data_IF_901236702628
#
_entry.id   IF_901236702628
#
_cell.length_a   1.000
_cell.length_b   1.000
_cell.length_c   1.000
_cell.angle_alpha   90.00
_cell.angle_beta   90.00
_cell.angle_gamma   90.00
#
_symmetry.space_group_name_H-M   'P 1'
#
loop_
_entity.id
_entity.type
_entity.pdbx_description
1 polymer ?
#
# COMPACT_ATOMS: atom_id res chain seq x y z
N UNK A 1 -55.02 -31.05 -55.97
CA UNK A 1 -55.03 -29.86 -57.16
C UNK A 1 -55.44 -28.71 -56.65
N UNK A 2 -54.83 -27.62 -56.09
CA UNK A 2 -55.21 -25.83 -56.30
C UNK A 2 -55.53 -25.92 -55.34
N UNK A 3 -54.91 -24.98 -54.24
CA UNK A 3 -54.10 -23.59 -54.33
C UNK A 3 -54.96 -22.38 -53.83
N UNK A 4 -54.30 -21.80 -53.44
CA UNK A 4 -55.23 -19.94 -52.67
C UNK A 4 -56.43 -19.98 -51.89
N UNK A 5 -55.96 -19.67 -51.03
CA UNK A 5 -56.04 -18.04 -51.04
C UNK A 5 -55.75 -17.84 -48.71
N UNK A 6 -54.30 -17.44 -48.80
CA UNK A 6 -54.50 -16.54 -47.50
C UNK A 6 -53.96 -15.43 -47.62
N UNK A 7 -54.39 -14.39 -48.08
CA UNK A 7 -53.80 -12.96 -48.36
C UNK A 7 -52.65 -12.34 -47.17
N UNK A 8 -51.82 -12.43 -47.76
CA UNK A 8 -50.34 -11.66 -47.20
C UNK A 8 -50.39 -10.06 -47.64
N UNK A 9 -51.21 -9.40 -46.89
CA UNK A 9 -51.21 -8.02 -47.13
C UNK A 9 -49.39 -7.74 -46.42
N UNK A 10 -49.14 -7.68 -47.31
CA UNK A 10 -47.50 -6.81 -47.44
C UNK A 10 -48.08 -5.08 -47.51
N UNK A 11 -48.20 -5.18 -46.07
CA UNK A 11 -48.03 -3.40 -45.87
C UNK A 11 -46.16 -3.10 -46.83
N UNK A 12 -45.93 -2.95 -47.20
CA UNK A 12 -45.78 -1.50 -48.22
C UNK A 12 -45.02 -0.92 -47.52
N UNK A 13 -43.61 -0.75 -48.62
CA UNK A 13 -43.77 0.66 -49.63
C UNK A 13 -44.04 1.80 -48.75
N UNK A 14 -43.48 2.58 -48.66
CA UNK A 14 -43.70 4.35 -48.64
C UNK A 14 -43.70 3.99 -46.93
N UNK A 15 -42.71 5.54 -47.14
CA UNK A 15 -41.90 6.13 -44.91
C UNK A 15 -43.05 5.54 -44.23
N UNK A 16 -42.37 5.52 -43.15
CA UNK A 16 -43.18 5.62 -41.51
C UNK A 16 -43.73 7.27 -41.74
N UNK A 17 -45.26 7.49 -41.72
CA UNK A 17 -45.62 8.34 -40.54
C UNK A 17 -47.37 8.25 -40.84
N UNK A 18 -47.81 8.34 -39.48
CA UNK A 18 -48.97 8.57 -39.53
C UNK A 18 -48.98 8.33 -37.30
N UNK A 19 -49.17 9.46 -36.93
CA UNK A 19 -50.08 10.94 -36.87
C UNK A 19 -48.99 11.88 -36.53
N UNK A 20 -49.26 13.30 -36.89
CA UNK A 20 -49.17 14.43 -36.22
C UNK A 20 -47.90 15.16 -36.03
N UNK A 21 -47.03 16.27 -37.02
CA UNK A 21 -45.93 17.08 -36.63
C UNK A 21 -45.06 16.40 -36.21
N UNK A 22 -44.02 16.54 -37.45
CA UNK A 22 -42.87 16.84 -37.37
C UNK A 22 -41.68 16.39 -36.75
N UNK A 23 -40.87 15.73 -36.92
CA UNK A 23 -39.04 15.96 -36.60
C UNK A 23 -38.12 15.85 -37.56
N UNK A 24 -36.99 16.25 -37.86
CA UNK A 24 -35.85 16.79 -38.60
C UNK A 24 -35.12 15.41 -39.00
N UNK A 25 -34.56 14.98 -39.81
CA UNK A 25 -33.18 14.39 -40.33
C UNK A 25 -32.07 14.65 -39.88
N UNK A 26 -31.24 14.27 -39.26
CA UNK A 26 -29.64 14.03 -39.51
C UNK A 26 -28.91 13.02 -38.49
N UNK A 27 -28.59 12.41 -39.33
CA UNK A 27 -27.64 11.03 -38.97
C UNK A 27 -27.16 10.02 -39.99
N UNK A 28 -26.00 10.52 -40.69
CA UNK A 28 -25.43 9.49 -41.35
C UNK A 28 -24.99 8.16 -41.21
N UNK A 29 -25.63 7.27 -41.45
CA UNK A 29 -25.79 5.82 -40.81
C UNK A 29 -24.97 4.21 -41.37
N UNK A 30 -23.82 4.67 -40.97
CA UNK A 30 -22.71 3.52 -41.37
C UNK A 30 -22.37 2.77 -40.57
N UNK A 31 -23.03 1.74 -40.31
CA UNK A 31 -22.88 0.95 -38.92
C UNK A 31 -23.69 -0.50 -39.09
N UNK A 32 -23.54 -1.52 -38.41
CA UNK A 32 -24.26 -2.61 -38.99
C UNK A 32 -24.81 -3.47 -37.95
N UNK A 33 -25.67 -4.05 -38.23
CA UNK A 33 -27.00 -4.72 -37.59
C UNK A 33 -27.34 -6.19 -36.78
N UNK A 34 -27.43 -6.73 -35.92
CA UNK A 34 -27.62 -8.35 -35.71
C UNK A 34 -28.46 -8.37 -34.50
N UNK A 35 -29.84 -8.48 -33.89
CA UNK A 35 -31.26 -9.34 -33.29
C UNK A 35 -30.85 -9.43 -31.98
N UNK A 36 -31.85 -9.12 -30.83
CA UNK A 36 -32.00 -8.84 -29.48
C UNK A 36 -32.81 -9.94 -29.19
N UNK A 37 -33.14 -10.48 -27.16
CA UNK A 37 -34.16 -11.36 -26.85
C UNK A 37 -35.12 -10.45 -26.47
N UNK A 38 -36.28 -10.88 -26.61
CA UNK A 38 -37.55 -10.61 -25.27
C UNK A 38 -38.98 -10.85 -25.60
N UNK A 39 -39.67 -11.00 -24.47
CA UNK A 39 -40.62 -11.89 -24.55
C UNK A 39 -42.20 -12.09 -24.82
N UNK A 40 -42.44 -13.09 -25.05
CA UNK A 40 -43.85 -14.04 -25.75
C UNK A 40 -44.73 -12.87 -26.47
N UNK A 41 -44.83 -13.11 -27.83
CA UNK A 41 -45.89 -12.77 -28.36
C UNK A 41 -45.96 -11.61 -29.52
N UNK A 42 -44.73 -11.15 -29.84
CA UNK A 42 -44.21 -10.45 -31.03
C UNK A 42 -43.29 -11.11 -31.60
N UNK A 43 -43.46 -10.93 -33.15
CA UNK A 43 -42.58 -11.98 -34.20
C UNK A 43 -41.23 -11.18 -34.02
N UNK A 44 -40.42 -12.27 -34.48
CA UNK A 44 -38.60 -11.81 -34.78
C UNK A 44 -38.46 -11.95 -36.34
N UNK A 45 -37.74 -10.95 -36.97
CA UNK A 45 -37.36 -10.81 -38.48
C UNK A 45 -35.93 -10.29 -38.60
N UNK A 46 -34.79 -11.03 -38.82
CA UNK A 46 -33.50 -11.15 -38.71
C UNK A 46 -33.04 -10.63 -40.55
N UNK A 47 -32.60 -9.16 -40.22
CA UNK A 47 -32.30 -8.51 -41.48
C UNK A 47 -31.14 -8.89 -42.27
N UNK A 48 -31.15 -10.08 -43.19
CA UNK A 48 -30.01 -10.67 -43.73
C UNK A 48 -29.51 -9.86 -44.60
N UNK A 49 -29.76 -9.40 -45.19
CA UNK A 49 -29.38 -8.00 -46.64
C UNK A 49 -30.36 -6.74 -46.74
N UNK A 50 -29.41 -5.75 -46.48
CA UNK A 50 -29.53 -4.65 -46.62
C UNK A 50 -29.38 -4.00 -48.06
N UNK A 51 -30.49 -3.35 -48.91
CA UNK A 51 -30.15 -2.35 -49.99
C UNK A 51 -30.12 -1.06 -49.45
N UNK A 52 -29.28 -0.13 -49.83
CA UNK A 52 -29.32 1.68 -49.37
C UNK A 52 -30.34 1.82 -50.62
N UNK A 53 -30.96 3.36 -49.78
CA UNK A 53 -32.04 3.41 -50.59
C UNK A 53 -32.46 5.09 -50.45
N UNK A 54 -31.34 5.41 -51.05
CA UNK A 54 -30.44 7.02 -51.44
C UNK A 54 -30.86 7.99 -50.10
N UNK A 55 -31.13 8.74 -50.02
CA UNK A 55 -31.31 9.67 -48.38
C UNK A 55 -32.42 9.02 -47.40
N UNK A 56 -33.01 7.99 -48.25
CA UNK A 56 -34.44 7.74 -46.76
C UNK A 56 -33.84 6.47 -46.04
N UNK A 57 -32.25 6.11 -46.27
CA UNK A 57 -32.51 4.90 -45.16
C UNK A 57 -31.76 3.65 -45.77
N UNK A 58 -32.16 2.42 -45.17
CA UNK A 58 -32.04 1.04 -46.03
C UNK A 58 -33.13 0.10 -45.87
N UNK A 59 -33.50 -0.62 -46.87
CA UNK A 59 -34.14 -1.20 -47.50
C UNK A 59 -33.96 -2.77 -46.76
N UNK A 60 -34.49 -3.49 -46.00
CA UNK A 60 -34.35 -4.96 -45.77
C UNK A 60 -34.84 -5.85 -47.00
N UNK A 61 -34.07 -6.48 -47.98
CA UNK A 61 -33.92 -7.24 -48.68
C UNK A 61 -34.32 -8.70 -48.58
N UNK A 62 -33.86 -9.31 -46.97
CA UNK A 62 -34.41 -10.75 -47.02
C UNK A 62 -34.19 -11.03 -45.39
N UNK A 63 -35.29 -11.25 -44.92
CA UNK A 63 -35.31 -11.68 -43.45
C UNK A 63 -35.54 -12.82 -42.83
N UNK A 64 -35.23 -13.50 -41.88
CA UNK A 64 -35.90 -15.03 -41.29
C UNK A 64 -37.25 -14.60 -40.33
N UNK A 65 -37.10 -15.50 -40.32
CA UNK A 65 -38.86 -15.15 -39.71
C UNK A 65 -39.60 -16.53 -38.86
N UNK A 66 -39.82 -16.46 -37.81
CA UNK A 66 -40.35 -17.51 -36.72
C UNK A 66 -41.67 -17.13 -36.25
N UNK A 67 -42.68 -18.29 -36.57
CA UNK A 67 -43.76 -18.04 -37.00
C UNK A 67 -44.31 -18.01 -35.83
N UNK A 68 -44.96 -16.98 -35.20
CA UNK A 68 -46.24 -16.61 -34.00
C UNK A 68 -47.37 -15.50 -34.36
N UNK A 69 -47.28 -15.17 -35.52
CA UNK A 69 -48.73 -14.62 -35.55
C UNK A 69 -49.12 -13.22 -35.25
N UNK A 70 -47.94 -12.71 -34.58
CA UNK A 70 -48.06 -11.00 -35.06
C UNK A 70 -47.54 -9.57 -35.51
N UNK A 71 -47.49 -8.63 -35.19
CA UNK A 71 -47.04 -7.54 -35.55
C UNK A 71 -45.60 -7.76 -35.38
N UNK A 72 -44.09 -7.78 -36.75
CA UNK A 72 -43.06 -7.73 -35.96
C UNK A 72 -42.73 -6.16 -36.30
N UNK A 73 -41.49 -5.72 -35.22
CA UNK A 73 -40.86 -4.64 -35.00
C UNK A 73 -39.84 -4.91 -35.34
N UNK A 74 -38.97 -3.85 -36.38
CA UNK A 74 -37.79 -3.92 -36.70
C UNK A 74 -37.12 -3.17 -35.85
N UNK A 75 -36.10 -3.51 -34.78
CA UNK A 75 -35.25 -2.33 -34.37
C UNK A 75 -34.29 -2.28 -34.31
N UNK A 76 -33.51 -1.40 -34.69
CA UNK A 76 -32.32 -0.62 -34.91
C UNK A 76 -31.00 -0.73 -33.57
N UNK A 77 -30.04 -1.70 -33.00
CA UNK A 77 -29.33 -1.09 -32.32
C UNK A 77 -28.17 -0.47 -33.10
N UNK A 78 -27.73 0.47 -32.15
CA UNK A 78 -26.44 1.24 -32.05
C UNK A 78 -25.29 0.69 -32.29
N UNK A 79 -24.13 0.55 -33.06
CA UNK A 79 -23.01 0.07 -32.64
C UNK A 79 -22.48 1.31 -31.88
N UNK A 80 -22.49 1.24 -30.60
CA UNK A 80 -21.21 2.09 -29.49
C UNK A 80 -20.17 2.21 -30.36
N UNK A 81 -19.51 1.24 -30.38
CA UNK A 81 -18.04 0.67 -30.65
C UNK A 81 -17.32 1.16 -31.72
N UNK A 82 -18.41 1.41 -32.94
CA UNK A 82 -18.08 2.20 -34.41
C UNK A 82 -18.17 3.37 -34.41
N UNK A 83 -19.51 3.75 -33.58
CA UNK A 83 -19.70 5.22 -33.62
C UNK A 83 -18.71 5.94 -32.20
N UNK A 84 -18.19 5.18 -31.80
CA UNK A 84 -16.80 6.13 -30.74
C UNK A 84 -18.11 6.50 -29.54
N UNK A 85 -18.93 6.12 -29.49
CA UNK A 85 -19.88 6.98 -28.29
C UNK A 85 -20.10 5.48 -27.21
N UNK A 86 -19.26 5.31 -26.77
CA UNK A 86 -19.12 4.01 -25.46
C UNK A 86 -17.57 4.97 -25.12
N UNK A 87 -17.58 4.62 -23.43
CA UNK A 87 -16.62 4.48 -22.36
C UNK A 87 -15.76 3.71 -21.68
N UNK A 88 -15.78 2.61 -23.12
CA UNK A 88 -14.64 1.76 -22.61
C UNK A 88 -13.03 2.00 -22.47
N UNK A 89 -12.70 1.79 -21.32
CA UNK A 89 -11.42 2.12 -21.24
C UNK A 89 -10.23 1.56 -22.38
N UNK A 90 -10.43 0.64 -22.86
CA UNK A 90 -9.52 -0.53 -23.93
C UNK A 90 -10.52 -1.02 -24.89
N UNK A 91 -11.06 -1.99 -24.60
CA UNK A 91 -11.84 -2.60 -25.95
C UNK A 91 -13.41 -2.79 -25.58
N UNK A 92 -13.88 -2.02 -26.93
CA UNK A 92 -15.43 -1.74 -26.92
C UNK A 92 -16.08 -3.38 -27.38
N UNK A 93 -16.79 -3.88 -26.96
CA UNK A 93 -17.74 -4.80 -27.47
C UNK A 93 -19.29 -4.74 -27.97
N UNK A 94 -19.38 -4.37 -28.70
CA UNK A 94 -21.23 -4.05 -29.26
C UNK A 94 -21.78 -5.30 -29.18
N UNK A 95 -23.39 -4.52 -28.81
CA UNK A 95 -23.74 -5.83 -27.81
C UNK A 95 -25.49 -5.38 -27.94
N UNK A 96 -26.51 -5.89 -27.89
CA UNK A 96 -28.07 -5.91 -28.15
C UNK A 96 -28.42 -4.67 -27.24
N UNK A 97 -28.36 -3.62 -28.05
CA UNK A 97 -29.14 -2.28 -26.79
C UNK A 97 -27.88 -2.06 -25.90
N UNK A 98 -27.04 -2.00 -26.43
CA UNK A 98 -26.08 -1.24 -25.73
C UNK A 98 -24.32 -1.81 -26.23
N UNK A 99 -23.33 -1.72 -25.00
CA UNK A 99 -22.18 -2.36 -25.58
C UNK A 99 -21.23 -2.98 -24.08
N UNK A 100 -21.00 -3.86 -24.17
CA UNK A 100 -20.18 -3.94 -22.92
C UNK A 100 -18.49 -3.84 -23.11
N UNK A 101 -17.60 -3.60 -22.18
CA UNK A 101 -16.42 -3.20 -22.44
C UNK A 101 -15.18 -4.31 -21.68
N UNK A 102 -14.26 -5.26 -22.98
CA UNK A 102 -13.09 -5.52 -22.30
C UNK A 102 -11.98 -5.03 -22.20
N UNK A 103 -11.24 -6.39 -21.36
CA UNK A 103 -9.54 -5.89 -21.52
C UNK A 103 -8.88 -6.21 -21.75
N UNK A 104 -7.84 -6.06 -22.68
CA UNK A 104 -6.85 -6.61 -22.81
C UNK A 104 -5.49 -6.89 -22.14
N UNK A 105 -4.98 -7.86 -22.13
CA UNK A 105 -3.99 -9.21 -21.84
C UNK A 105 -4.25 -9.49 -20.35
N UNK A 106 -3.66 -9.22 -19.41
CA UNK A 106 -3.78 -9.55 -17.99
C UNK A 106 -4.97 -8.87 -16.95
N UNK A 107 -5.46 -7.84 -17.66
CA UNK A 107 -6.35 -6.68 -16.89
C UNK A 107 -8.17 -7.41 -16.58
N UNK A 108 -8.25 -7.23 -15.51
CA UNK A 108 -9.83 -7.40 -15.50
C UNK A 108 -10.67 -6.15 -15.13
N UNK A 109 -11.83 -6.33 -16.04
CA UNK A 109 -12.65 -5.13 -15.98
C UNK A 109 -13.07 -4.84 -15.00
N UNK A 110 -13.33 -3.23 -14.30
CA UNK A 110 -13.17 -3.38 -13.21
C UNK A 110 -15.36 -3.54 -13.03
N UNK A 111 -15.44 -3.07 -11.54
CA UNK A 111 -17.23 -3.09 -11.38
C UNK A 111 -18.19 -1.97 -11.87
N UNK A 112 -17.59 -0.94 -12.77
CA UNK A 112 -18.21 -0.25 -13.65
C UNK A 112 -18.72 -0.84 -14.86
N UNK A 113 -18.18 -1.99 -15.32
CA UNK A 113 -18.34 -2.06 -16.64
C UNK A 113 -17.84 -1.49 -17.64
N UNK A 114 -16.74 -0.35 -17.14
CA UNK A 114 -16.05 0.34 -18.00
C UNK A 114 -14.09 0.28 -18.03
N UNK A 115 -14.01 0.17 -17.11
CA UNK A 115 -12.41 0.18 -16.46
C UNK A 115 -11.81 -1.20 -16.63
N UNK A 116 -9.98 -0.61 -16.95
CA UNK A 116 -9.58 -2.07 -17.45
C UNK A 116 -8.46 -2.10 -16.12
N UNK A 117 -8.34 -2.97 -14.94
CA UNK A 117 -8.03 -2.92 -14.12
C UNK A 117 -6.14 -4.04 -13.76
N UNK A 118 -5.29 -4.10 -13.63
CA UNK A 118 -4.42 -4.76 -13.19
C UNK A 118 -5.16 -5.99 -11.92
N UNK A 119 -4.98 -7.34 -11.86
CA UNK A 119 -5.48 -7.28 -10.58
C UNK A 119 -3.90 -7.63 -9.29
N UNK A 120 -4.39 -6.85 -8.50
CA UNK A 120 -3.52 -7.00 -7.19
C UNK A 120 -4.25 -7.65 -6.32
N UNK A 121 -3.04 -8.56 -5.99
CA UNK A 121 -3.25 -9.43 -5.12
C UNK A 121 -2.63 -9.27 -3.56
N UNK A 122 -1.44 -8.58 -3.60
CA UNK A 122 -0.27 -7.86 -2.48
C UNK A 122 0.80 -7.79 -2.70
N UNK A 123 1.01 -6.82 -1.99
CA UNK A 123 2.58 -5.85 -2.17
C UNK A 123 3.34 -6.17 -1.02
N UNK A 124 4.83 -6.35 -1.62
CA UNK A 124 5.29 -6.84 0.10
C UNK A 124 6.29 -5.84 0.10
N UNK A 125 6.62 -4.54 0.68
CA UNK A 125 7.87 -4.00 1.01
C UNK A 125 8.96 -4.35 1.83
N UNK A 126 10.14 -3.86 1.39
CA UNK A 126 11.16 -4.23 2.16
C UNK A 126 12.34 -2.95 2.49
N UNK A 127 13.44 -3.42 3.43
CA UNK A 127 14.40 -2.35 3.29
C UNK A 127 15.30 -1.99 1.65
N UNK A 128 14.36 -2.71 0.28
CA UNK A 128 14.93 -2.67 -0.92
C UNK A 128 16.76 -3.05 -0.68
N UNK A 129 17.46 -3.65 0.36
CA UNK A 129 18.66 -4.61 0.20
C UNK A 129 19.69 -3.39 1.00
N UNK A 130 19.03 -2.06 1.37
CA UNK A 130 19.86 -0.59 2.49
C UNK A 130 19.94 -1.44 3.57
N UNK A 131 21.18 -0.96 4.47
CA UNK A 131 21.41 -1.30 6.06
C UNK A 131 21.88 0.21 6.41
N UNK A 132 22.02 0.11 7.70
CA UNK A 132 22.53 1.19 8.70
C UNK A 132 21.34 2.40 9.30
N UNK A 133 21.90 3.46 8.61
CA UNK A 133 20.77 5.03 9.22
C UNK A 133 20.29 5.34 8.51
N UNK A 134 20.33 5.33 7.27
CA UNK A 134 19.81 5.98 5.78
C UNK A 134 19.37 4.82 5.05
N UNK A 135 17.90 5.25 4.77
CA UNK A 135 16.90 4.59 3.82
C UNK A 135 17.37 4.33 2.75
N UNK A 136 17.14 3.33 2.06
CA UNK A 136 17.37 2.89 0.80
C UNK A 136 17.54 4.34 -0.65
N UNK A 137 18.73 3.81 -1.74
CA UNK A 137 18.68 5.38 -2.31
C UNK A 137 17.60 4.58 -4.01
N UNK A 138 17.56 3.82 -4.52
CA UNK A 138 16.94 3.04 -5.27
C UNK A 138 16.12 1.77 -5.11
N UNK A 139 14.98 1.57 -5.56
CA UNK A 139 14.62 0.23 -5.79
C UNK A 139 15.14 -1.04 -6.48
N UNK A 140 15.80 -0.21 -7.75
CA UNK A 140 16.90 -1.36 -8.56
C UNK A 140 15.49 -2.50 -9.06
N UNK A 141 15.85 -3.53 -9.27
CA UNK A 141 15.52 -4.62 -9.63
C UNK A 141 14.17 -5.43 -8.70
N UNK A 142 13.96 -5.00 -7.37
CA UNK A 142 13.79 -5.63 -6.23
C UNK A 142 12.05 -5.85 -6.25
N UNK A 143 11.73 -4.94 -7.43
CA UNK A 143 9.83 -5.00 -7.91
C UNK A 143 9.55 -6.20 -9.12
N UNK A 144 10.35 -6.09 -9.48
CA UNK A 144 10.51 -6.83 -11.06
C UNK A 144 9.56 -7.81 -11.21
N UNK A 145 8.47 -8.33 -11.93
CA UNK A 145 7.21 -9.22 -11.74
C UNK A 145 6.59 -9.68 -10.90
N UNK A 146 6.60 -8.43 -9.71
CA UNK A 146 5.57 -8.86 -8.79
C UNK A 146 4.51 -8.00 -8.98
N UNK A 147 3.20 -8.20 -8.34
CA UNK A 147 2.26 -7.66 -8.68
C UNK A 147 2.13 -6.26 -8.17
N UNK A 148 2.81 -5.39 -7.19
CA UNK A 148 3.06 -3.92 -7.54
C UNK A 148 4.50 -3.36 -7.83
N UNK A 149 4.92 -3.89 -9.29
CA UNK A 149 6.30 -3.91 -10.32
C UNK A 149 5.25 -2.16 -11.45
N UNK A 150 6.40 -1.45 -10.84
CA UNK A 150 6.02 -0.11 -11.25
C UNK A 150 5.15 0.91 -10.63
N UNK A 151 4.71 0.43 -9.33
CA UNK A 151 3.81 0.94 -9.00
C UNK A 151 4.52 1.74 -7.52
N UNK A 152 5.00 1.41 -7.69
CA UNK A 152 6.29 2.24 -6.33
C UNK A 152 7.50 3.59 -6.79
N UNK A 153 7.50 4.34 -6.64
CA UNK A 153 8.64 5.37 -6.44
C UNK A 153 9.24 5.37 -4.81
N UNK A 154 10.14 5.72 -4.91
CA UNK A 154 11.45 6.30 -3.73
C UNK A 154 11.59 7.39 -3.66
N UNK A 155 11.77 8.00 -2.67
CA UNK A 155 12.09 9.55 -2.23
C UNK A 155 12.57 9.75 -0.47
N UNK A 156 14.07 9.87 -0.77
CA UNK A 156 14.66 10.07 0.61
C UNK A 156 14.72 8.88 1.34
N UNK A 157 14.65 7.40 0.76
CA UNK A 157 14.73 6.06 1.70
C UNK A 157 13.07 5.53 1.95
N UNK A 158 12.12 6.56 1.93
CA UNK A 158 10.69 6.46 1.79
C UNK A 158 9.92 5.75 0.46
N UNK A 159 9.16 4.70 0.39
CA UNK A 159 8.66 4.20 -0.34
C UNK A 159 7.26 4.68 -1.09
N UNK A 160 7.05 5.22 -2.07
CA UNK A 160 5.46 5.83 -1.89
C UNK A 160 4.49 4.62 -2.69
N UNK A 161 3.60 4.48 -2.44
CA UNK A 161 2.82 3.06 -3.46
C UNK A 161 1.50 3.38 -3.23
N UNK A 162 0.91 3.67 -4.89
CA UNK A 162 -0.68 4.26 -5.31
C UNK A 162 -1.21 2.94 -5.01
N UNK A 163 -2.56 2.71 -4.88
CA UNK A 163 -3.61 2.01 -4.82
C UNK A 163 -4.12 1.69 -5.73
N UNK A 164 -3.87 0.28 -6.49
CA UNK A 164 -4.04 0.37 -7.73
C UNK A 164 -5.80 0.64 -7.98
N UNK A 165 -6.44 -0.10 -7.05
CA UNK A 165 -8.10 -0.51 -6.68
C UNK A 165 -8.47 0.02 -5.54
N UNK A 166 -10.41 -0.09 -5.55
CA UNK A 166 -10.63 0.09 -4.35
C UNK A 166 -11.12 -0.97 -3.66
N UNK A 167 -11.01 -0.61 -2.19
CA UNK A 167 -11.27 -2.02 -1.65
C UNK A 167 -10.94 -2.06 -0.21
N UNK A 168 -10.87 -3.38 0.37
CA UNK A 168 -10.27 -3.83 1.58
C UNK A 168 -8.58 -4.51 1.68
N UNK A 169 -8.07 -4.04 2.69
CA UNK A 169 -6.93 -4.40 2.58
C UNK A 169 -6.09 -4.63 3.92
N UNK A 170 -5.72 -5.65 3.83
CA UNK A 170 -5.14 -6.76 5.15
C UNK A 170 -3.59 -6.32 5.08
N UNK A 171 -3.08 -5.24 6.13
CA UNK A 171 -1.82 -4.62 6.08
C UNK A 171 -0.98 -5.38 7.64
N UNK A 172 0.01 -5.97 6.85
CA UNK A 172 0.75 -6.27 8.21
C UNK A 172 2.26 -5.37 8.14
N UNK A 173 2.34 -4.92 9.21
CA UNK A 173 3.41 -4.62 9.59
C UNK A 173 5.07 -5.35 10.20
N UNK A 174 5.84 -5.13 10.36
CA UNK A 174 6.72 -5.70 11.06
C UNK A 174 8.06 -4.48 11.53
N UNK A 175 8.51 -4.37 12.84
CA UNK A 175 9.57 -3.41 12.89
C UNK A 175 10.92 -4.19 13.04
N UNK A 176 11.49 -3.15 12.82
CA UNK A 176 13.03 -3.84 12.85
C UNK A 176 13.73 -4.49 14.25
N UNK A 177 14.40 -5.35 14.30
CA UNK A 177 15.05 -5.51 15.14
C UNK A 177 16.59 -4.77 15.63
N UNK A 178 16.65 -4.58 17.45
CA UNK A 178 18.03 -4.10 17.88
C UNK A 178 18.98 -3.97 17.06
N UNK A 179 20.47 -3.84 17.52
CA UNK A 179 21.75 -3.38 17.39
C UNK A 179 21.76 -5.10 18.47
N UNK A 180 22.97 -5.51 18.26
CA UNK A 180 23.18 -6.70 19.21
C UNK A 180 24.99 -6.93 19.76
N UNK A 181 25.25 -7.19 20.10
CA UNK A 181 27.05 -7.53 21.13
C UNK A 181 27.26 -8.79 20.20
N UNK A 182 28.01 -9.09 19.34
CA UNK A 182 28.52 -10.33 18.87
C UNK A 182 29.77 -10.65 19.71
N UNK A 183 30.32 -10.13 20.20
CA UNK A 183 31.57 -10.67 21.18
C UNK A 183 31.23 -11.72 22.46
N UNK A 184 30.44 -11.24 22.96
CA UNK A 184 29.71 -11.57 24.48
C UNK A 184 28.80 -12.16 24.14
N UNK A 185 27.32 -12.62 23.17
CA UNK A 185 26.53 -12.84 23.68
C UNK A 185 25.94 -13.51 22.05
N UNK A 186 26.22 -13.33 21.11
CA UNK A 186 26.64 -14.29 19.67
C UNK A 186 24.99 -13.36 19.49
N UNK A 187 24.52 -12.34 19.87
CA UNK A 187 23.47 -11.50 19.34
C UNK A 187 21.85 -12.53 19.79
N UNK A 188 22.29 -13.37 20.84
CA UNK A 188 21.26 -14.24 20.97
C UNK A 188 19.92 -14.08 21.90
N UNK A 189 20.37 -12.39 22.78
CA UNK A 189 19.75 -11.53 23.19
C UNK A 189 18.89 -10.45 22.53
N UNK A 190 19.52 -10.36 20.94
CA UNK A 190 19.03 -9.04 20.53
C UNK A 190 17.37 -8.19 20.96
N UNK A 191 17.41 -7.60 21.06
CA UNK A 191 15.91 -6.63 21.18
C UNK A 191 14.95 -6.88 19.50
N UNK A 192 13.74 -7.57 19.84
CA UNK A 192 13.15 -7.50 18.61
C UNK A 192 11.79 -6.59 18.39
N UNK A 193 11.76 -6.44 17.48
CA UNK A 193 10.66 -5.22 16.46
C UNK A 193 9.63 -5.93 16.65
N UNK A 194 8.10 -5.63 16.65
CA UNK A 194 6.53 -5.64 17.02
C UNK A 194 6.74 -5.96 15.69
N UNK A 195 5.35 -6.66 15.51
CA UNK A 195 4.58 -7.01 14.64
C UNK A 195 2.99 -6.80 14.48
N UNK A 196 2.37 -6.21 13.95
CA UNK A 196 1.13 -5.37 14.51
C UNK A 196 0.13 -5.26 12.86
N UNK A 197 -1.01 -5.74 12.54
CA UNK A 197 -1.71 -5.90 11.64
C UNK A 197 -3.03 -5.65 11.60
N UNK A 198 -3.57 -4.47 10.93
CA UNK A 198 -4.78 -4.24 10.59
C UNK A 198 -5.70 -4.66 9.18
N UNK A 199 -6.85 -3.77 9.45
CA UNK A 199 -7.68 -4.17 7.75
C UNK A 199 -8.18 -2.53 7.76
N UNK A 200 -8.28 -2.13 6.26
CA UNK A 200 -8.37 -0.54 5.87
C UNK A 200 -8.94 -0.74 4.61
N UNK A 201 -10.10 0.27 4.81
CA UNK A 201 -10.42 0.61 3.68
C UNK A 201 -9.84 1.86 2.41
N UNK A 202 -9.15 1.22 1.51
CA UNK A 202 -8.37 2.13 0.67
C UNK A 202 -9.34 2.60 -0.73
N UNK A 203 -9.16 3.67 -1.42
CA UNK A 203 -9.39 4.00 -2.68
C UNK A 203 -8.18 4.03 -3.68
N UNK A 204 -8.43 3.42 -4.56
CA UNK A 204 -7.77 3.46 -5.70
C UNK A 204 -7.62 4.64 -6.51
N UNK A 205 -6.21 4.93 -6.24
CA UNK A 205 -6.02 6.09 -6.12
C UNK A 205 -4.97 6.87 -4.85
N UNK A 206 -5.31 6.39 -3.91
CA UNK A 206 -4.72 6.59 -2.92
C UNK A 206 -3.54 6.36 -2.68
N UNK A 207 -2.68 6.94 -2.25
CA UNK A 207 -0.71 7.64 -1.96
C UNK A 207 -0.96 7.21 -0.95
N UNK A 208 -0.13 6.13 -0.43
CA UNK A 208 0.72 5.53 0.64
C UNK A 208 2.23 5.76 0.81
N UNK A 209 2.49 6.18 2.15
CA UNK A 209 3.90 6.81 2.74
C UNK A 209 4.73 5.07 3.35
N UNK A 210 5.10 4.63 3.14
CA UNK A 210 5.94 3.04 3.72
C UNK A 210 7.74 3.25 3.56
N UNK A 211 7.70 3.43 5.23
CA UNK A 211 8.83 3.79 5.58
C UNK A 211 9.47 2.33 6.21
N UNK A 212 10.23 1.36 5.66
CA UNK A 212 10.96 0.22 6.06
C UNK A 212 11.98 0.21 7.03
N UNK A 213 11.90 0.00 8.50
CA UNK A 213 12.99 0.24 9.43
C UNK A 213 13.92 -0.65 9.10
N UNK A 214 15.15 -0.33 9.43
CA UNK A 214 16.69 -1.14 9.03
C UNK A 214 17.01 -1.33 10.57
N UNK A 215 17.58 -3.01 11.04
CA UNK A 215 18.08 -3.26 12.13
C UNK A 215 19.07 -2.73 12.25
N UNK A 216 19.33 -2.93 13.68
CA UNK A 216 20.52 -1.93 14.37
C UNK A 216 21.63 -2.99 13.70
N UNK A 217 22.59 -2.32 13.91
CA UNK A 217 24.20 -3.00 13.74
C UNK A 217 24.93 -4.22 14.58
N UNK A 218 25.33 -4.89 14.04
CA UNK A 218 26.46 -5.54 15.04
C UNK A 218 27.31 -4.94 15.42
N UNK A 219 27.67 -4.49 16.78
CA UNK A 219 28.92 -4.20 17.24
C UNK A 219 29.92 -5.60 17.75
N UNK A 220 31.11 -5.05 17.58
CA UNK A 220 31.70 -5.62 18.22
C UNK A 220 32.68 -5.76 19.81
N UNK A 221 32.00 -4.54 20.17
CA UNK A 221 31.97 -4.03 21.31
C UNK A 221 31.16 -3.94 22.34
N UNK A 222 30.73 -3.38 23.06
CA UNK A 222 29.40 -3.51 23.71
C UNK A 222 28.72 -2.14 23.71
N UNK A 223 27.30 -1.88 23.57
CA UNK A 223 26.06 -1.32 23.75
C UNK A 223 25.77 -0.86 22.10
N UNK A 224 25.10 -0.91 22.14
CA UNK A 224 24.74 -0.59 20.38
C UNK A 224 22.97 0.06 20.06
N UNK A 225 22.86 0.23 18.61
CA UNK A 225 21.69 1.19 18.36
C UNK A 225 20.54 0.13 18.39
N UNK A 226 19.80 1.29 18.57
CA UNK A 226 18.09 0.51 18.35
C UNK A 226 17.97 0.21 16.89
N UNK A 227 16.48 -0.89 16.31
CA UNK A 227 16.31 -0.84 15.21
C UNK A 227 14.62 0.43 15.09
N UNK A 228 14.90 0.91 14.02
CA UNK A 228 14.06 1.83 13.11
C UNK A 228 12.47 0.94 13.60
N UNK A 229 11.05 1.81 13.65
CA UNK A 229 10.10 1.88 13.19
C UNK A 229 9.94 1.34 11.72
N UNK A 230 8.98 0.35 11.38
CA UNK A 230 7.81 0.73 10.27
C UNK A 230 7.09 1.23 10.28
N UNK A 231 6.77 2.06 8.76
CA UNK A 231 5.66 2.95 9.16
C UNK A 231 5.06 3.07 8.15
N UNK A 232 3.34 3.22 7.49
CA UNK A 232 2.28 3.04 7.05
C UNK A 232 1.62 4.29 7.09
N UNK A 233 2.14 5.49 6.36
CA UNK A 233 0.88 6.56 6.28
C UNK A 233 0.35 7.11 5.34
N UNK A 234 -1.00 7.80 5.27
CA UNK A 234 -1.01 8.26 4.08
C UNK A 234 -0.02 9.94 3.59
N UNK A 235 -0.28 10.25 2.24
CA UNK A 235 0.51 10.98 1.99
C UNK A 235 0.50 12.75 2.85
N UNK A 236 -0.51 12.70 3.53
CA UNK A 236 -0.66 13.50 4.57
C UNK A 236 -0.09 13.27 5.79
N UNK A 237 0.84 11.99 6.01
CA UNK A 237 1.27 11.84 7.21
C UNK A 237 0.51 11.42 8.42
N UNK A 238 -1.10 11.52 7.90
CA UNK A 238 -1.46 10.55 8.79
C UNK A 238 -1.31 8.95 9.03
N UNK A 239 -1.27 8.32 10.53
CA UNK A 239 -0.84 6.87 10.62
C UNK A 239 -1.85 5.75 10.54
N UNK A 240 -1.75 5.74 9.25
CA UNK A 240 -2.87 3.99 9.49
C UNK A 240 -1.91 2.90 10.28
N UNK A 241 -0.77 2.58 9.75
CA UNK A 241 -0.13 1.40 10.82
C UNK A 241 1.53 1.87 10.80
N UNK A 242 1.67 1.38 12.13
CA UNK A 242 3.30 1.50 12.52
C UNK A 242 3.55 0.17 13.54
N UNK A 243 4.62 -0.36 13.11
CA UNK A 243 5.14 -1.36 14.19
C UNK A 243 6.50 -0.67 14.68
N UNK A 244 6.74 -0.91 15.67
CA UNK A 244 7.84 -0.12 16.84
C UNK A 244 9.19 -1.37 16.75
N UNK A 245 10.38 -0.48 16.20
CA UNK A 245 11.49 -1.21 16.76
C UNK A 245 11.96 -1.98 17.82
N UNK A 246 12.98 -2.62 18.08
CA UNK A 246 13.80 -3.24 19.28
C UNK A 246 14.96 -2.00 19.64
N UNK A 247 14.89 -1.76 20.61
CA UNK A 247 16.05 -0.91 21.21
C UNK A 247 17.37 -1.70 21.12
N UNK A 248 18.58 -1.09 21.31
CA UNK A 248 19.85 -1.59 21.22
C UNK A 248 20.13 -1.74 22.90
N UNK A 249 20.97 -2.55 22.97
CA UNK A 249 21.37 -3.80 23.88
C UNK A 249 23.23 -3.33 24.57
N UNK A 250 23.23 -3.21 25.60
CA UNK A 250 24.78 -3.45 26.02
C UNK A 250 24.66 -4.81 27.36
N UNK A 251 25.57 -5.79 26.56
CA UNK A 251 25.86 -6.81 27.33
C UNK A 251 24.78 -7.75 28.35
N UNK A 252 23.61 -7.74 27.19
CA UNK A 252 22.46 -8.12 28.03
C UNK A 252 22.79 -9.83 28.61
N UNK A 253 22.12 -10.04 30.04
CA UNK A 253 21.96 -11.49 30.34
C UNK A 253 20.91 -12.60 30.08
N UNK A 254 19.63 -11.33 29.49
CA UNK A 254 18.78 -12.44 28.93
C UNK A 254 18.02 -11.25 28.24
N UNK A 255 17.12 -11.65 27.39
CA UNK A 255 16.17 -10.92 26.63
C UNK A 255 14.77 -10.34 27.47
N UNK A 256 15.16 -9.01 27.48
CA UNK A 256 14.12 -8.28 28.69
C UNK A 256 12.90 -7.67 27.51
N UNK A 257 11.62 -7.79 28.16
CA UNK A 257 10.17 -7.51 27.53
C UNK A 257 10.32 -5.86 26.68
N UNK A 258 10.86 -5.08 28.15
CA UNK A 258 11.08 -3.80 27.93
C UNK A 258 11.93 -3.79 26.63
N UNK A 259 13.19 -4.27 26.20
CA UNK A 259 13.90 -3.57 24.86
C UNK A 259 13.03 -3.57 23.57
N UNK A 260 12.08 -5.02 23.89
CA UNK A 260 11.99 -5.30 22.34
C UNK A 260 10.82 -4.26 22.25
N UNK A 261 10.37 -4.13 20.90
CA UNK A 261 9.28 -3.21 20.02
C UNK A 261 7.52 -3.71 20.88
N UNK A 262 6.96 -2.80 20.99
CA UNK A 262 5.38 -3.17 21.59
C UNK A 262 4.75 -2.99 20.70
N UNK A 263 3.33 -3.47 21.12
CA UNK A 263 1.71 -3.16 20.31
C UNK A 263 1.20 -2.00 21.21
N UNK A 264 2.16 -1.65 22.22
CA UNK A 264 1.55 -0.20 22.82
C UNK A 264 1.60 0.90 21.98
N UNK A 265 1.04 1.96 21.70
CA UNK A 265 1.02 3.68 21.58
C UNK A 265 1.90 3.82 21.78
N UNK A 266 2.81 3.51 23.45
CA UNK A 266 3.69 4.62 24.18
C UNK A 266 4.84 3.35 23.86
N UNK A 267 6.23 4.07 24.12
CA UNK A 267 7.36 3.50 23.74
C UNK A 267 7.69 2.98 25.07
N UNK A 268 8.24 1.76 24.95
CA UNK A 268 9.02 1.01 26.52
C UNK A 268 10.01 1.92 27.19
N UNK A 269 9.92 1.49 28.65
CA UNK A 269 11.43 2.20 29.30
C UNK A 269 12.70 1.36 28.85
N UNK A 270 13.73 2.32 29.13
CA UNK A 270 15.25 1.29 28.90
C UNK A 270 14.63 0.08 30.36
N UNK A 271 15.83 -0.80 30.38
CA UNK A 271 16.29 -1.68 31.57
C UNK A 271 17.67 -1.82 31.97
N UNK A 272 17.70 -1.87 32.96
CA UNK A 272 19.30 -1.68 33.62
C UNK A 272 19.79 -0.12 34.12
N UNK A 273 19.83 0.02 35.66
CA UNK A 273 20.05 1.14 35.91
C UNK A 273 18.54 2.34 36.13
N UNK A 274 18.96 3.47 35.24
CA UNK A 274 17.78 4.23 35.52
C UNK A 274 17.18 4.05 34.03
N UNK A 275 15.72 3.63 34.61
CA UNK A 275 14.93 3.45 33.68
C UNK A 275 13.89 4.50 33.28
N UNK A 276 14.06 4.98 31.77
CA UNK A 276 13.46 6.43 31.67
C UNK A 276 12.62 5.66 30.82
N UNK A 277 11.80 6.71 30.70
CA UNK A 277 10.33 6.66 30.00
C UNK A 277 10.58 6.39 28.11
N UNK A 278 9.69 5.62 27.45
CA UNK A 278 9.77 5.52 26.04
C UNK A 278 8.89 7.04 25.84
N UNK A 279 8.68 7.67 25.12
CA UNK A 279 7.96 8.59 24.12
C UNK A 279 6.38 8.19 24.50
N UNK A 280 5.45 8.57 24.01
CA UNK A 280 3.77 8.46 24.14
C UNK A 280 3.32 9.42 22.60
N UNK A 281 2.63 8.97 22.63
CA UNK A 281 1.15 9.88 21.91
C UNK A 281 2.31 10.58 20.37
N UNK A 282 2.76 10.02 19.71
CA UNK A 282 3.56 9.79 18.85
C UNK A 282 4.76 11.18 18.64
N UNK A 283 5.27 10.63 20.13
CA UNK A 283 6.83 11.35 20.66
C UNK A 283 7.72 10.87 20.50
N UNK A 284 8.89 11.06 20.09
CA UNK A 284 10.03 10.33 20.34
C UNK A 284 10.35 10.51 21.64
N UNK A 285 11.32 9.52 22.30
CA UNK A 285 12.15 10.01 23.96
C UNK A 285 12.74 10.77 24.39
N UNK A 286 11.91 11.61 25.36
CA UNK A 286 12.67 12.70 25.45
C UNK A 286 13.80 12.94 26.22
N UNK A 287 13.97 11.36 27.21
CA UNK A 287 14.52 11.45 28.45
C UNK A 287 15.83 10.74 29.02
N UNK A 288 16.80 10.99 29.69
CA UNK A 288 18.03 10.92 29.89
C UNK A 288 18.57 11.13 31.03
N UNK A 289 19.67 11.02 31.27
CA UNK A 289 20.81 12.13 32.65
C UNK A 289 21.90 12.47 31.53
N UNK A 290 22.47 13.59 32.38
CA UNK A 290 23.78 13.55 31.88
C UNK A 290 25.36 12.90 31.37
N UNK A 291 24.97 11.59 31.77
CA UNK A 291 26.17 11.08 32.00
C UNK A 291 26.14 10.21 30.48
N UNK A 292 26.67 8.77 30.39
CA UNK A 292 27.03 8.32 28.80
C UNK A 292 26.19 7.40 28.66
N UNK A 293 24.41 8.21 28.55
CA UNK A 293 23.32 7.33 27.82
C UNK A 293 22.70 7.28 26.40
N UNK A 294 22.28 6.37 26.26
CA UNK A 294 21.81 6.27 24.49
C UNK A 294 21.23 7.51 23.70
N UNK A 295 20.98 7.64 22.84
CA UNK A 295 19.68 8.29 22.36
C UNK A 295 18.30 7.75 22.08
N UNK A 296 17.65 8.49 22.63
CA UNK A 296 15.69 7.91 22.50
C UNK A 296 15.74 7.89 21.20
N UNK A 297 14.99 7.02 20.93
CA UNK A 297 13.98 6.39 19.92
C UNK A 297 13.20 8.08 19.00
N UNK A 298 13.23 8.00 17.97
CA UNK A 298 12.58 8.94 17.64
C UNK A 298 11.25 8.67 16.74
N UNK A 299 9.62 9.46 16.91
CA UNK A 299 8.42 8.51 17.18
C UNK A 299 8.04 8.95 15.60
N UNK A 300 6.69 9.44 15.49
CA UNK A 300 5.85 9.73 14.25
C UNK A 300 6.07 11.20 13.82
N UNK A 301 6.17 11.91 15.28
CA UNK A 301 6.08 13.49 15.38
C UNK A 301 7.57 13.90 15.55
N UNK A 302 8.18 13.73 16.75
CA UNK A 302 9.54 13.95 17.16
C UNK A 302 10.53 13.48 17.21
N UNK A 303 12.15 13.70 16.89
CA UNK A 303 13.21 12.86 17.18
C UNK A 303 13.08 12.88 19.18
N UNK A 304 14.03 11.79 18.85
CA UNK A 304 14.74 11.36 20.00
C UNK A 304 15.52 12.51 20.76
N UNK A 305 15.51 12.33 22.27
CA UNK A 305 16.55 13.06 23.07
C UNK A 305 17.75 12.93 22.31
N UNK A 306 18.80 13.82 22.10
CA UNK A 306 20.04 13.42 21.61
C UNK A 306 21.71 14.05 22.82
N UNK A 307 22.52 13.72 22.62
CA UNK A 307 23.73 14.11 23.50
C UNK A 307 24.10 15.28 23.35
N UNK A 308 24.96 16.53 24.34
CA UNK A 308 25.32 17.46 24.22
C UNK A 308 26.28 17.32 22.31
N UNK A 309 26.84 16.69 22.27
CA UNK A 309 27.92 16.15 20.50
C UNK A 309 26.62 16.40 19.72
N UNK A 310 25.42 15.97 19.52
CA UNK A 310 24.66 16.30 18.96
C UNK A 310 23.42 17.54 18.82
N UNK A 311 23.75 18.41 19.76
CA UNK A 311 22.52 19.45 20.05
C UNK A 311 22.17 19.39 20.72
N UNK A 312 21.73 18.48 21.90
CA UNK A 312 21.10 18.16 22.74
C UNK A 312 21.70 18.68 24.47
N UNK A 313 21.45 17.51 25.53
CA UNK A 313 22.45 17.77 26.56
C UNK A 313 22.96 16.54 27.06
N UNK A 314 23.69 16.61 27.95
CA UNK A 314 24.16 15.12 28.57
C UNK A 314 25.80 14.28 27.74
N UNK A 315 25.95 13.45 27.73
CA UNK A 315 26.96 12.72 26.89
C UNK A 315 26.42 11.31 26.23
N UNK A 316 26.82 10.87 25.06
CA UNK A 316 25.74 9.95 24.69
C UNK A 316 26.18 9.85 23.42
N UNK A 317 24.89 8.98 22.65
CA UNK A 317 24.32 9.23 21.02
C UNK A 317 23.61 10.16 20.62
N UNK A 318 23.32 10.12 19.35
CA UNK A 318 22.26 10.95 18.91
C UNK A 318 20.98 10.19 18.78
N UNK A 319 19.73 11.04 19.58
CA UNK A 319 17.90 10.47 19.33
C UNK A 319 17.93 10.47 17.19
N UNK A 320 17.21 9.16 17.43
CA UNK A 320 16.44 8.83 16.08
C UNK A 320 15.64 9.70 15.74
N UNK A 321 15.84 10.48 14.28
CA UNK A 321 14.70 11.24 13.53
C UNK A 321 13.58 10.60 13.18
N UNK A 322 12.38 12.03 13.87
CA UNK A 322 11.27 11.02 13.82
C UNK A 322 10.79 10.80 12.20
N UNK A 323 9.69 10.04 12.03
CA UNK A 323 9.27 10.04 10.68
C UNK A 323 8.99 11.08 9.69
N UNK A 324 8.20 12.37 10.29
CA UNK A 324 8.14 13.77 9.76
C UNK A 324 9.12 14.43 9.54
N UNK A 325 10.66 13.88 10.04
CA UNK A 325 11.73 14.37 9.77
C UNK A 325 12.46 13.20 9.02
N UNK A 326 12.00 12.37 7.72
CA UNK A 326 13.05 11.72 7.30
C UNK A 326 13.45 10.31 7.96
N UNK A 327 13.10 10.00 9.30
CA UNK A 327 13.48 8.47 9.74
C UNK A 327 14.80 7.96 10.12
N UNK A 328 15.57 8.87 9.83
CA UNK A 328 17.15 8.54 9.69
C UNK A 328 17.47 8.08 11.21
N UNK A 329 17.82 6.91 11.40
CA UNK A 329 18.68 6.51 12.82
C UNK A 329 19.90 7.20 13.27
N UNK A 330 19.84 7.47 14.86
CA UNK A 330 20.85 8.09 15.29
C UNK A 330 21.96 7.38 15.48
N UNK A 331 23.00 9.06 15.31
CA UNK A 331 24.82 8.78 15.52
C UNK A 331 25.23 8.01 16.93
N UNK A 332 25.79 7.04 16.89
CA UNK A 332 26.90 6.82 18.08
C UNK A 332 27.60 7.80 18.32
N UNK A 333 28.16 8.09 19.73
CA UNK A 333 29.35 8.66 20.25
C UNK A 333 30.23 8.55 19.56
N UNK A 334 30.96 7.56 18.55
CA UNK A 334 32.50 7.30 18.53
C UNK A 334 32.07 7.22 16.46
N UNK A 335 30.78 7.72 15.79
CA UNK A 335 30.20 7.61 14.67
C UNK A 335 31.34 8.43 13.92
N UNK A 336 31.57 7.23 12.61
CA UNK A 336 32.95 7.61 11.71
C UNK A 336 33.47 6.64 11.63
N UNK A 337 34.15 6.07 13.48
CA UNK A 337 35.04 4.88 13.68
C UNK A 337 34.87 3.67 12.95
N UNK A 338 36.13 3.07 12.60
CA UNK A 338 36.34 1.97 11.34
C UNK A 338 35.72 0.88 12.47
N UNK A 339 36.38 1.02 14.58
CA UNK A 339 35.81 0.08 14.88
C UNK A 339 35.05 -0.33 15.96
N UNK A 340 34.30 1.17 15.63
CA UNK A 340 32.70 1.02 16.53
C UNK A 340 31.63 1.17 15.90
N UNK A 341 30.63 -0.04 15.48
CA UNK A 341 29.45 0.44 14.61
C UNK A 341 27.78 -0.01 15.88
N UNK A 342 27.48 1.59 16.16
CA UNK A 342 26.54 1.42 17.51
C UNK A 342 25.33 2.31 16.86
N UNK A 343 25.50 2.36 15.49
CA UNK A 343 24.37 3.82 15.03
C UNK A 343 23.14 2.95 15.26
N UNK A 344 21.71 3.94 15.39
CA UNK A 344 20.58 3.21 15.32
C UNK A 344 20.13 3.34 13.65
N UNK A 345 19.21 2.03 13.68
CA UNK A 345 18.52 1.53 12.20
C UNK A 345 18.05 3.24 11.75
N UNK A 346 17.87 3.27 10.30
CA UNK A 346 17.09 3.75 9.32
C UNK A 346 15.19 3.35 10.08
N UNK A 347 14.54 4.50 10.07
CA UNK A 347 12.81 4.33 10.78
C UNK A 347 12.82 5.29 11.95
N UNK A 348 14.04 5.66 12.79
CA UNK A 348 14.23 6.39 13.96
C UNK A 348 14.68 5.61 14.72
N UNK A 349 15.74 4.83 14.71
CA UNK A 349 16.98 3.71 16.05
C UNK A 349 17.44 4.83 16.66
N UNK A 350 17.15 4.99 17.78
CA UNK A 350 18.29 6.09 18.37
C UNK A 350 20.12 5.40 18.16
N UNK A 351 20.70 6.15 18.36
CA UNK A 351 22.35 5.82 18.56
C UNK A 351 23.02 5.53 19.33
N UNK A 352 24.08 4.57 19.85
CA UNK A 352 24.45 4.24 20.90
C UNK A 352 25.86 5.28 21.70
N UNK A 353 26.19 5.08 22.89
CA UNK A 353 27.70 5.58 23.37
C UNK A 353 28.77 4.35 22.27
N UNK A 354 28.15 3.36 22.33
CA UNK A 354 29.18 2.48 21.35
C UNK A 354 30.66 1.64 21.62
N UNK A 355 31.09 2.28 23.18
CA UNK A 355 32.26 1.29 23.61
C UNK A 355 31.92 0.97 24.79
N UNK A 356 30.47 0.29 25.30
CA UNK A 356 30.21 -0.18 26.61
C UNK A 356 28.90 1.37 27.06
N UNK A 357 28.64 1.62 27.89
CA UNK A 357 27.10 2.52 28.24
C UNK A 357 26.00 2.40 27.58
N UNK A 358 25.42 3.71 27.51
CA UNK A 358 23.72 3.37 27.03
C UNK A 358 23.21 2.99 25.47
N UNK A 359 22.78 2.00 25.51
CA UNK A 359 22.19 1.86 24.03
C UNK A 359 21.14 2.50 23.49
N UNK A 360 20.80 2.58 22.15
CA UNK A 360 19.99 4.01 21.76
C UNK A 360 18.67 3.02 21.78
N UNK A 361 18.07 3.54 21.63
CA UNK A 361 16.08 3.38 21.67
C UNK A 361 15.48 3.32 20.36
N UNK A 362 14.26 2.11 20.60
CA UNK A 362 13.48 2.04 19.18
C UNK A 362 13.10 2.99 18.45
N UNK A 363 13.23 3.33 16.92
CA UNK A 363 11.96 4.18 16.71
C UNK A 363 10.49 3.05 16.65
N UNK A 364 9.27 4.08 16.30
CA UNK A 364 8.42 3.90 16.28
C UNK A 364 7.09 4.99 15.91
N UNK A 365 5.87 4.54 16.49
CA UNK A 365 4.98 5.41 16.39
C UNK A 365 5.50 6.21 17.48
N UNK A 366 5.30 5.93 18.83
CA UNK A 366 6.37 6.72 20.02
C UNK A 366 7.74 6.02 19.88
N UNK A 367 9.00 6.55 20.31
CA UNK A 367 9.92 6.35 20.56
C UNK A 367 10.39 5.68 21.64
N UNK A 368 11.22 4.38 21.77
CA UNK A 368 11.40 3.62 22.72
C UNK A 368 12.41 4.43 23.29
N UNK A 369 13.02 4.48 25.47
CA UNK A 369 13.76 5.52 25.71
C UNK A 369 15.08 5.34 25.67
N UNK A 370 15.75 6.08 26.14
CA UNK A 370 17.33 6.20 26.33
C UNK A 370 17.90 4.64 26.67
N UNK A 371 19.27 4.05 26.97
CA UNK A 371 19.35 3.51 27.47
C UNK A 371 20.57 4.10 28.41
N UNK A 372 21.05 3.44 29.97
CA UNK A 372 21.53 3.80 30.74
C UNK A 372 22.86 3.60 30.58
N UNK A 373 23.83 3.76 31.15
CA UNK A 373 25.24 3.70 31.33
C UNK A 373 25.77 2.54 32.00
N UNK A 374 25.11 1.61 32.12
CA UNK A 374 25.28 0.05 32.92
C UNK A 374 25.00 -0.97 32.11
N UNK A 375 26.30 -2.21 32.59
CA UNK A 375 26.07 -3.48 32.03
C UNK A 375 24.88 -4.34 32.31
N UNK A 376 24.71 -5.26 31.56
CA UNK A 376 23.33 -5.60 31.42
C UNK A 376 22.47 -4.86 31.42
N UNK A 377 22.20 -4.39 30.03
CA UNK A 377 21.02 -2.92 30.17
C UNK A 377 20.89 -2.72 28.46
N UNK A 378 19.48 -1.47 28.04
CA UNK A 378 19.12 -2.09 26.74
C UNK A 378 18.30 -0.75 27.04
N UNK A 379 18.54 0.11 25.65
CA UNK A 379 17.01 0.80 25.82
C UNK A 379 15.98 0.37 25.24
N UNK A 380 14.82 1.36 25.74
CA UNK A 380 13.40 0.77 25.45
C UNK A 380 12.98 0.48 24.12
N UNK A 381 12.05 -0.58 23.57
CA UNK A 381 11.60 -0.68 22.26
C UNK A 381 10.72 0.62 21.87
N UNK A 382 10.47 0.89 20.94
CA UNK A 382 9.53 1.45 19.84
C UNK A 382 7.65 1.09 20.37
N UNK A 383 7.49 2.00 20.23
CA UNK A 383 5.72 1.98 20.39
C UNK A 383 5.17 2.10 19.12
N UNK A 384 4.01 1.12 18.72
CA UNK A 384 3.20 0.96 17.41
C UNK A 384 2.22 2.02 17.46
N UNK A 385 1.13 1.60 16.42
CA UNK A 385 0.05 1.99 16.02
C UNK A 385 -1.02 1.38 15.04
N UNK A 386 -2.09 1.34 15.11
CA UNK A 386 -2.70 0.74 14.10
C UNK A 386 -4.30 1.42 14.58
N UNK A 387 -4.67 2.01 13.29
CA UNK A 387 -6.29 2.43 13.08
C UNK A 387 -7.08 1.76 11.95
N UNK A 388 -6.84 0.72 12.15
CA UNK A 388 -7.50 -0.68 11.13
C UNK A 388 -9.06 -1.49 12.18
N UNK A 389 -9.16 -2.06 10.94
CA UNK A 389 -10.01 -3.29 12.22
C UNK A 389 -9.62 -4.22 12.06
N UNK A 390 -10.05 -5.55 12.64
CA UNK A 390 -9.58 -6.90 12.63
C UNK A 390 -7.95 -6.86 13.06
N UNK A 391 -7.74 -5.86 14.54
CA UNK A 391 -6.54 -5.79 14.38
C UNK A 391 -5.65 -7.01 14.78
N UNK A 392 -4.69 -7.44 15.04
CA UNK A 392 -3.78 -8.35 15.17
C UNK A 392 -2.29 -8.14 15.78
N UNK A 393 -1.71 -8.38 16.62
CA UNK A 393 -0.34 -7.63 17.01
C UNK A 393 0.38 -8.69 17.97
N UNK A 394 1.56 -8.77 18.26
CA UNK A 394 2.42 -9.87 18.81
C UNK A 394 3.53 -8.52 19.08
N UNK A 395 4.43 -8.10 20.64
CA UNK A 395 5.27 -7.35 20.85
C UNK A 395 6.60 -8.61 20.92
N UNK A 396 7.84 -7.81 20.81
CA UNK A 396 8.99 -8.74 20.61
C UNK A 396 9.16 -9.84 19.44
N UNK A 397 8.60 -9.57 18.43
CA UNK A 397 8.29 -11.03 17.55
C UNK A 397 9.21 -11.02 16.21
N UNK A 398 9.76 -10.14 15.78
CA UNK A 398 10.59 -9.81 14.52
C UNK A 398 11.79 -9.84 14.48
N UNK A 399 12.84 -10.69 14.10
CA UNK A 399 14.13 -10.51 14.17
C UNK A 399 14.91 -10.50 13.08
N UNK A 400 15.26 -9.03 12.44
CA UNK A 400 15.45 -8.58 11.08
C UNK A 400 15.07 -6.82 10.88
N UNK A 401 15.78 -6.89 9.00
CA UNK A 401 15.03 -5.58 9.55
C UNK A 401 13.40 -5.58 9.10
N UNK A 402 12.78 -4.46 9.20
CA UNK A 402 11.20 -4.60 8.84
C UNK A 402 10.76 -4.74 7.85
N UNK A 403 9.28 -4.80 7.51
CA UNK A 403 8.70 -5.42 5.99
C UNK A 403 7.34 -4.82 6.03
N UNK A 404 7.19 -4.11 5.32
CA UNK A 404 5.33 -3.93 5.07
C UNK A 404 4.57 -5.29 3.86
N UNK A 405 3.44 -5.75 4.25
CA UNK A 405 3.18 -6.80 3.56
C UNK A 405 1.27 -6.36 3.30
N UNK A 406 0.80 -6.16 2.37
CA UNK A 406 -0.50 -5.03 2.10
C UNK A 406 -1.04 -6.39 1.02
N UNK A 407 -2.27 -7.01 1.47
CA UNK A 407 -2.91 -7.88 0.64
C UNK A 407 -4.28 -7.84 0.19
N UNK A 408 -4.86 -7.61 -0.65
CA UNK A 408 -6.09 -7.20 -0.75
C UNK A 408 -6.94 -8.49 -0.31
N UNK A 409 -8.53 -8.33 -0.04
CA UNK A 409 -9.51 -8.55 0.60
C UNK A 409 -10.45 -8.81 -0.13
#
# INVERSE_FOLDING_TARGET
MDSLRLAVIAVCLAGVVVDGAGYSQYANLSAVFHEAPMSIGECFAECNKFTPKGNEGFTCTSAKYIPNGGLCRLLLDKDECTSGSHDCEETCINTWGGYKCECTGDKLLSSDGRTCQIPFNTATFTNLGATGRTGPTSIGSHYDGQDHEGMVTLINGIQFFTVPMTGNYRIEVKGAAGGCDQNQNNCQHRALGAVVAGTFSLNAGDELKILVGQMGPVNTYSSTGGGGGTFVTRADDTPLIIAGGGGGVETPSAAYDTCGGTTSTTGNNGYGGSAWPGGSNGQGASTADSSNSGGGGGGLLTDGRSSSQYGGSGTGGEGGKAFVNGGVGGRSKYYGSANYNADGGFGGGGGAYGNGGGAGGGGGYSGGASGDNNSNSCGGGGGSYNSGSNTTGTSKAHNGHGSVTITRQ
#
